data_IF_989322012454
#
_entry.id   IF_989322012454
#
_cell.length_a   1.000
_cell.length_b   1.000
_cell.length_c   1.000
_cell.angle_alpha   90.00
_cell.angle_beta   90.00
_cell.angle_gamma   90.00
#
_symmetry.space_group_name_H-M   'P 1'
#
loop_
_entity.id
_entity.type
_entity.pdbx_description
1 polymer ?
#
# COMPACT_ATOMS: atom_id res chain seq x y z
N UNK A 1 -40.78 -20.48 18.03
CA UNK A 1 -40.65 -20.81 19.29
C UNK A 1 -40.42 -19.46 20.43
N UNK A 2 -39.04 -19.31 20.02
CA UNK A 2 -38.51 -18.86 21.37
C UNK A 2 -39.28 -16.89 21.04
N UNK A 3 -39.37 -16.42 19.81
CA UNK A 3 -40.12 -15.16 19.24
C UNK A 3 -41.59 -14.89 19.61
N UNK A 4 -41.82 -16.55 19.02
CA UNK A 4 -43.77 -16.13 19.33
C UNK A 4 -43.83 -16.20 20.60
N UNK A 5 -43.21 -16.63 21.43
CA UNK A 5 -43.73 -16.47 23.14
C UNK A 5 -43.21 -15.00 23.15
N UNK A 6 -42.10 -14.32 22.92
CA UNK A 6 -41.73 -12.94 23.00
C UNK A 6 -43.31 -12.15 22.72
N UNK A 7 -43.39 -12.33 21.16
CA UNK A 7 -44.66 -11.45 21.32
C UNK A 7 -46.11 -11.82 21.88
N UNK A 8 -46.28 -12.77 22.28
CA UNK A 8 -47.14 -12.74 23.42
C UNK A 8 -47.25 -12.19 24.76
N UNK A 9 -45.44 -12.43 25.00
CA UNK A 9 -45.35 -11.31 26.20
C UNK A 9 -45.77 -10.31 25.69
N UNK A 10 -44.85 -9.58 24.88
CA UNK A 10 -45.62 -8.17 24.86
C UNK A 10 -47.10 -7.74 24.75
N UNK A 11 -47.97 -8.64 24.63
CA UNK A 11 -49.71 -8.17 24.53
C UNK A 11 -50.23 -7.95 25.94
N UNK A 12 -48.94 -8.30 26.78
CA UNK A 12 -49.95 -7.94 28.21
C UNK A 12 -50.04 -6.10 28.34
N UNK A 13 -50.64 -5.75 29.22
CA UNK A 13 -51.30 -4.45 29.90
C UNK A 13 -50.97 -3.88 31.30
N UNK A 14 -50.51 -2.97 31.41
CA UNK A 14 -50.56 -2.37 32.75
C UNK A 14 -51.68 -2.40 33.42
N UNK A 15 -52.67 -2.64 33.21
CA UNK A 15 -54.14 -2.41 33.90
C UNK A 15 -54.27 -3.50 35.34
N UNK A 16 -53.68 -4.81 34.98
CA UNK A 16 -53.40 -5.69 36.10
C UNK A 16 -52.67 -5.40 37.56
N UNK A 17 -52.34 -3.95 37.47
CA UNK A 17 -51.74 -3.65 38.37
C UNK A 17 -52.15 -2.40 38.97
N UNK A 18 -53.24 -2.44 39.57
CA UNK A 18 -53.88 -1.28 40.46
C UNK A 18 -52.47 -0.36 41.25
N UNK A 19 -53.09 0.61 41.00
CA UNK A 19 -52.37 1.50 41.84
C UNK A 19 -52.68 2.96 41.85
N UNK A 20 -52.40 3.89 43.03
CA UNK A 20 -53.11 5.34 43.45
C UNK A 20 -51.78 6.26 42.93
N UNK A 21 -52.63 7.63 42.38
CA UNK A 21 -52.04 8.36 41.33
C UNK A 21 -50.86 9.74 41.59
N UNK A 22 -51.14 10.36 42.68
CA UNK A 22 -51.02 12.41 42.39
C UNK A 22 -49.62 12.50 42.71
N UNK A 23 -49.24 11.82 43.97
CA UNK A 23 -47.58 12.65 44.49
C UNK A 23 -46.39 11.96 43.74
N UNK A 24 -46.66 10.70 42.90
CA UNK A 24 -45.75 9.62 42.25
C UNK A 24 -46.07 10.17 41.14
N UNK A 25 -46.77 10.60 40.37
CA UNK A 25 -47.27 10.48 39.06
C UNK A 25 -46.10 11.84 38.82
N UNK A 26 -45.84 12.97 39.53
CA UNK A 26 -45.33 14.04 39.40
C UNK A 26 -43.14 13.47 39.12
N UNK A 27 -43.03 12.20 39.87
CA UNK A 27 -41.55 11.71 40.17
C UNK A 27 -41.38 10.84 38.73
N UNK A 28 -42.28 10.02 38.30
CA UNK A 28 -42.32 9.30 37.33
C UNK A 28 -42.69 10.25 35.95
N UNK A 29 -43.03 10.82 35.77
CA UNK A 29 -43.10 12.10 34.76
C UNK A 29 -41.66 12.37 34.31
N UNK A 30 -41.25 12.82 35.56
CA UNK A 30 -39.64 14.00 35.63
C UNK A 30 -38.80 12.91 35.34
N UNK A 31 -38.87 11.04 35.57
CA UNK A 31 -38.04 10.13 35.31
C UNK A 31 -38.01 9.75 33.47
N UNK A 32 -38.98 9.59 33.54
CA UNK A 32 -39.44 9.88 32.00
C UNK A 32 -39.13 10.37 30.93
N UNK A 33 -39.38 11.50 31.66
CA UNK A 33 -38.37 12.85 30.91
C UNK A 33 -36.84 13.25 30.79
N UNK A 34 -36.27 11.97 31.86
CA UNK A 34 -35.39 12.03 32.09
C UNK A 34 -34.41 11.12 31.40
N UNK A 35 -35.28 10.14 31.13
CA UNK A 35 -34.99 9.11 30.07
C UNK A 35 -34.95 9.19 28.70
N UNK A 36 -35.87 9.94 28.38
CA UNK A 36 -35.92 10.52 26.70
C UNK A 36 -35.20 11.70 26.31
N UNK A 37 -34.69 12.41 27.49
CA UNK A 37 -33.52 13.38 27.57
C UNK A 37 -32.57 12.60 26.87
N UNK A 38 -32.03 12.02 27.80
CA UNK A 38 -30.80 10.94 27.93
C UNK A 38 -30.45 9.98 26.25
N UNK A 39 -31.83 9.83 26.18
CA UNK A 39 -31.60 9.07 24.66
C UNK A 39 -31.77 9.73 23.54
N UNK A 40 -32.50 10.86 23.61
CA UNK A 40 -31.91 12.11 22.69
C UNK A 40 -30.53 12.53 22.49
N UNK A 41 -29.88 12.84 23.61
CA UNK A 41 -28.59 13.20 23.45
C UNK A 41 -27.41 12.43 23.06
N UNK A 42 -27.76 10.89 23.65
CA UNK A 42 -27.04 9.54 23.21
C UNK A 42 -27.04 9.26 21.65
N UNK A 43 -27.91 9.88 21.09
CA UNK A 43 -28.38 9.95 19.88
C UNK A 43 -27.77 11.21 19.09
N UNK A 44 -27.50 12.30 19.32
CA UNK A 44 -26.91 13.33 19.08
C UNK A 44 -25.64 13.32 19.05
N UNK A 45 -24.82 12.50 20.22
CA UNK A 45 -23.28 12.07 20.62
C UNK A 45 -23.12 11.34 19.39
N UNK A 46 -23.87 10.26 19.34
CA UNK A 46 -23.51 8.60 18.04
C UNK A 46 -23.12 9.90 17.13
N UNK A 47 -24.27 10.88 16.25
CA UNK A 47 -23.92 11.55 15.29
C UNK A 47 -22.62 12.55 15.16
N UNK A 48 -22.58 12.74 16.33
CA UNK A 48 -21.38 13.53 16.09
C UNK A 48 -20.26 13.07 16.18
N UNK A 49 -19.97 11.37 16.54
CA UNK A 49 -19.00 10.97 16.62
C UNK A 49 -19.09 10.18 15.28
N UNK A 50 -19.86 9.87 14.17
CA UNK A 50 -19.78 9.35 13.25
C UNK A 50 -18.90 10.85 12.33
N UNK A 51 -20.02 11.72 12.74
CA UNK A 51 -19.05 12.80 11.99
C UNK A 51 -17.46 13.23 12.19
N UNK A 52 -17.17 12.96 13.26
CA UNK A 52 -15.65 12.96 14.30
C UNK A 52 -14.41 11.97 12.99
N UNK A 53 -16.07 10.64 12.56
CA UNK A 53 -15.03 9.25 12.05
C UNK A 53 -14.92 9.69 10.67
N UNK A 54 -15.92 10.54 10.11
CA UNK A 54 -15.86 11.12 8.93
C UNK A 54 -15.01 11.96 8.72
N UNK A 55 -14.59 13.15 9.38
CA UNK A 55 -13.77 14.28 9.16
C UNK A 55 -12.38 13.86 9.46
N UNK A 56 -11.82 12.59 10.45
CA UNK A 56 -10.61 11.74 10.41
C UNK A 56 -10.39 11.50 9.34
N UNK A 57 -10.96 10.58 8.51
CA UNK A 57 -10.82 9.80 7.15
C UNK A 57 -10.69 10.74 6.10
N UNK A 58 -10.94 12.14 6.31
CA UNK A 58 -11.40 12.90 4.89
C UNK A 58 -9.72 13.37 5.38
N UNK A 59 -9.40 13.85 6.60
CA UNK A 59 -8.18 14.04 6.60
C UNK A 59 -6.76 13.48 6.45
N UNK A 60 -6.94 12.28 6.82
CA UNK A 60 -5.85 11.31 6.59
C UNK A 60 -6.19 10.78 5.30
N UNK A 61 -6.76 10.48 4.22
CA UNK A 61 -6.97 10.81 2.74
C UNK A 61 -6.32 12.36 2.50
N UNK A 62 -6.61 12.84 2.70
CA UNK A 62 -6.19 14.42 2.44
C UNK A 62 -4.60 14.69 2.33
N UNK A 63 -4.15 13.87 3.69
CA UNK A 63 -2.76 14.01 4.05
C UNK A 63 -2.35 13.20 3.03
N UNK A 64 -2.90 11.69 3.07
CA UNK A 64 -2.46 11.07 1.91
C UNK A 64 -1.93 11.13 0.46
N UNK A 65 -2.69 12.20 -0.20
CA UNK A 65 -3.12 12.32 -1.74
C UNK A 65 -2.03 13.72 -1.61
N UNK A 66 -1.90 14.57 -0.39
CA UNK A 66 -1.03 15.79 -0.79
C UNK A 66 0.30 15.20 -0.61
N UNK A 67 0.77 14.31 0.39
CA UNK A 67 1.92 13.51 0.08
C UNK A 67 2.44 12.79 -1.92
N UNK A 68 1.12 12.76 -1.83
CA UNK A 68 1.31 11.71 -3.60
C UNK A 68 1.64 12.70 -3.92
N UNK A 69 1.18 13.57 -4.19
CA UNK A 69 1.27 15.05 -5.03
C UNK A 69 2.71 15.14 -4.74
N UNK A 70 3.25 15.67 -3.81
CA UNK A 70 4.43 16.31 -3.37
C UNK A 70 5.81 15.26 -4.23
N UNK A 71 5.90 14.13 -3.93
CA UNK A 71 6.41 12.74 -4.91
C UNK A 71 6.30 12.87 -6.31
N UNK A 72 5.15 13.10 -6.89
CA UNK A 72 4.89 13.57 -8.28
C UNK A 72 5.58 14.98 -8.63
N UNK A 73 5.53 15.93 -8.15
CA UNK A 73 6.13 17.03 -8.28
C UNK A 73 7.32 17.06 -8.23
N UNK A 74 8.04 16.20 -7.20
CA UNK A 74 9.43 16.18 -7.43
C UNK A 74 9.92 15.38 -8.09
N UNK A 75 9.34 14.25 -8.72
CA UNK A 75 9.81 13.79 -9.58
C UNK A 75 9.65 14.34 -11.24
N UNK A 76 8.65 14.75 -11.35
CA UNK A 76 9.19 15.69 -12.68
C UNK A 76 9.15 17.10 -12.50
N UNK A 77 9.46 17.42 -11.24
CA UNK A 77 9.97 18.80 -11.11
C UNK A 77 11.56 18.88 -12.08
N UNK A 78 11.89 17.94 -12.67
CA UNK A 78 13.26 17.88 -13.78
C UNK A 78 13.19 18.51 -14.98
N UNK A 79 11.63 18.07 -15.40
CA UNK A 79 11.18 18.48 -16.42
C UNK A 79 11.27 20.39 -16.73
N UNK A 80 11.17 20.52 -15.55
CA UNK A 80 11.16 22.20 -15.48
C UNK A 80 12.95 22.91 -15.61
N UNK A 81 13.77 22.14 -14.78
CA UNK A 81 15.19 22.22 -15.50
C UNK A 81 15.78 22.09 -16.59
N UNK A 82 14.91 20.97 -17.29
CA UNK A 82 15.13 20.13 -18.57
C UNK A 82 14.56 21.35 -19.82
N UNK A 83 13.65 21.82 -19.12
CA UNK A 83 13.09 22.95 -20.47
C UNK A 83 13.94 24.22 -20.49
N UNK A 84 14.40 24.71 -19.49
CA UNK A 84 15.25 26.03 -19.04
C UNK A 84 16.58 25.46 -19.94
N UNK A 85 17.15 24.24 -20.24
CA UNK A 85 18.21 23.88 -20.80
C UNK A 85 18.05 23.90 -22.02
N UNK A 86 17.08 22.85 -22.65
CA UNK A 86 17.14 22.84 -23.98
C UNK A 86 16.31 23.76 -25.18
N UNK A 87 17.38 23.89 -26.04
CA UNK A 87 17.62 24.63 -27.24
C UNK A 87 16.26 24.28 -28.23
N UNK A 88 15.36 24.78 -28.63
CA UNK A 88 13.78 24.16 -29.18
C UNK A 88 14.49 24.24 -30.91
N UNK A 89 15.69 24.18 -31.18
CA UNK A 89 15.93 23.98 -32.60
C UNK A 89 17.73 23.18 -32.31
N UNK A 90 17.69 22.58 -31.43
CA UNK A 90 18.93 21.57 -31.14
C UNK A 90 18.45 20.28 -32.12
N UNK A 91 19.71 20.70 -33.45
CA UNK A 91 20.00 19.47 -33.97
C UNK A 91 20.26 17.59 -32.93
N UNK A 92 20.06 16.52 -33.56
CA UNK A 92 20.68 15.34 -33.05
C UNK A 92 22.30 15.70 -33.16
N UNK A 93 23.32 15.87 -32.05
CA UNK A 93 24.58 15.84 -32.10
C UNK A 93 25.03 14.27 -32.82
N UNK A 94 24.33 13.17 -33.10
CA UNK A 94 24.84 11.89 -33.80
C UNK A 94 24.38 11.92 -35.00
N UNK A 95 23.06 12.36 -35.45
CA UNK A 95 22.91 12.09 -36.63
C UNK A 95 22.00 13.34 -37.54
N UNK A 96 22.16 14.39 -36.87
CA UNK A 96 21.69 15.99 -37.58
C UNK A 96 20.21 15.74 -37.67
N UNK A 97 19.42 14.88 -37.63
CA UNK A 97 17.97 15.07 -37.75
C UNK A 97 17.16 15.85 -36.60
N UNK A 98 16.31 16.84 -37.11
CA UNK A 98 15.37 17.77 -36.00
C UNK A 98 14.82 16.79 -35.22
N UNK A 99 15.13 16.60 -33.82
CA UNK A 99 14.58 16.39 -32.75
C UNK A 99 13.41 16.99 -32.77
N UNK A 100 12.72 16.63 -33.45
CA UNK A 100 10.81 17.37 -32.83
C UNK A 100 10.41 16.61 -31.63
N UNK A 101 10.44 15.42 -31.82
CA UNK A 101 9.25 14.49 -30.83
C UNK A 101 9.83 14.98 -28.92
N UNK A 102 11.01 15.35 -29.01
CA UNK A 102 11.43 16.17 -27.05
C UNK A 102 11.00 16.79 -27.23
N UNK A 103 10.70 18.24 -27.46
CA UNK A 103 9.72 19.17 -27.30
C UNK A 103 8.21 18.73 -26.84
N UNK A 104 7.91 17.92 -27.84
CA UNK A 104 6.42 17.50 -27.43
C UNK A 104 6.24 17.08 -25.82
N UNK A 105 6.68 16.37 -25.83
CA UNK A 105 7.25 15.06 -24.36
C UNK A 105 7.71 16.55 -23.20
N UNK A 106 8.55 17.14 -23.71
CA UNK A 106 9.05 18.15 -22.43
C UNK A 106 7.70 19.24 -21.93
N UNK A 107 7.35 19.69 -22.99
CA UNK A 107 5.75 20.59 -23.27
C UNK A 107 4.74 19.84 -22.04
N UNK A 108 4.77 18.35 -22.62
CA UNK A 108 3.23 17.63 -21.75
C UNK A 108 3.81 17.32 -20.37
N UNK A 109 5.34 17.24 -20.21
CA UNK A 109 5.49 17.10 -18.42
C UNK A 109 5.62 18.00 -17.66
N UNK A 110 5.69 19.55 -18.78
CA UNK A 110 5.47 20.91 -18.21
C UNK A 110 4.02 21.32 -17.90
N UNK A 111 2.64 20.86 -18.47
CA UNK A 111 1.71 20.90 -18.66
C UNK A 111 1.14 20.41 -17.32
N UNK A 112 1.38 18.98 -17.06
CA UNK A 112 1.63 18.03 -15.93
C UNK A 112 2.07 18.82 -14.78
N UNK A 113 3.24 19.48 -14.78
CA UNK A 113 3.89 20.04 -13.63
C UNK A 113 3.41 20.84 -12.85
N UNK A 114 2.71 22.15 -13.99
CA UNK A 114 1.70 22.70 -13.95
C UNK A 114 0.57 22.51 -13.08
N UNK A 115 0.10 21.84 -13.26
CA UNK A 115 -1.50 20.73 -13.14
C UNK A 115 -1.36 20.48 -11.64
N UNK A 116 -0.32 19.95 -11.37
CA UNK A 116 0.39 19.01 -9.82
C UNK A 116 0.30 20.21 -8.65
N UNK A 117 1.23 21.54 -9.51
CA UNK A 117 1.70 22.49 -8.42
C UNK A 117 0.22 23.36 -8.17
N UNK A 118 -0.87 23.49 -8.64
CA UNK A 118 -1.86 24.12 -9.09
C UNK A 118 -2.78 23.31 -7.86
N UNK A 119 -2.70 21.68 -8.36
CA UNK A 119 -3.72 20.59 -6.94
C UNK A 119 -2.89 21.00 -6.09
N UNK A 120 -0.99 20.65 -5.75
CA UNK A 120 -0.84 20.80 -4.49
C UNK A 120 -1.38 22.20 -3.79
N UNK A 121 -1.11 22.92 -3.94
CA UNK A 121 -1.40 24.43 -3.77
C UNK A 121 -2.46 24.73 -3.18
N UNK A 122 -4.11 23.60 -3.84
CA UNK A 122 -5.57 24.10 -3.03
C UNK A 122 -5.93 22.77 -2.41
N UNK A 123 -4.81 22.17 -1.93
CA UNK A 123 -4.83 21.13 -0.84
C UNK A 123 -4.00 21.70 0.18
N UNK A 124 -3.29 22.38 -0.15
CA UNK A 124 -2.96 23.22 1.31
C UNK A 124 -3.32 23.79 1.99
N UNK A 125 -4.80 24.11 1.72
CA UNK A 125 -5.56 25.14 2.45
C UNK A 125 -6.83 23.93 3.50
N UNK A 126 -7.05 23.00 2.81
CA UNK A 126 -8.07 22.25 3.16
C UNK A 126 -7.55 21.54 4.67
N UNK A 127 -6.53 21.15 5.13
CA UNK A 127 -6.53 21.41 6.40
C UNK A 127 -6.95 22.07 7.67
N UNK A 128 -7.17 23.09 7.60
CA UNK A 128 -7.17 24.65 8.34
C UNK A 128 -8.74 24.10 8.17
N UNK A 129 -9.53 23.90 7.24
CA UNK A 129 -10.53 23.94 6.72
C UNK A 129 -11.46 22.71 8.39
N UNK A 130 -10.54 21.66 7.98
CA UNK A 130 -11.33 20.51 8.56
C UNK A 130 -10.71 20.33 10.01
N UNK A 131 -9.36 21.14 10.55
CA UNK A 131 -9.01 21.39 12.05
C UNK A 131 -9.98 22.29 12.74
N UNK A 132 -10.55 23.34 11.81
CA UNK A 132 -11.64 23.87 13.00
C UNK A 132 -12.92 23.20 13.08
N UNK A 133 -13.50 22.46 11.83
CA UNK A 133 -14.25 21.67 12.12
C UNK A 133 -14.35 20.86 13.24
N UNK A 134 -13.55 20.09 13.65
CA UNK A 134 -13.20 19.28 14.33
C UNK A 134 -12.56 19.66 16.04
N UNK A 135 -12.42 20.99 15.89
CA UNK A 135 -12.47 21.54 17.28
C UNK A 135 -14.01 21.63 17.23
N UNK A 136 -14.42 22.10 16.55
CA UNK A 136 -16.26 22.85 17.10
C UNK A 136 -17.32 21.44 17.22
N UNK A 137 -16.85 20.06 16.78
CA UNK A 137 -17.17 18.51 17.12
C UNK A 137 -16.80 18.53 18.39
N UNK A 138 -15.80 18.69 18.80
CA UNK A 138 -15.39 18.35 20.18
C UNK A 138 -16.09 19.09 20.89
N UNK A 139 -15.92 20.32 21.12
CA UNK A 139 -16.62 21.31 21.92
C UNK A 139 -18.12 20.87 22.17
N UNK A 140 -18.67 20.44 21.38
CA UNK A 140 -20.18 19.70 21.03
C UNK A 140 -20.38 18.85 21.90
N UNK A 141 -19.18 17.84 21.88
CA UNK A 141 -19.26 16.10 22.28
C UNK A 141 -19.11 16.52 24.03
N UNK A 142 -18.48 17.50 23.92
CA UNK A 142 -17.71 17.44 24.81
C UNK A 142 -19.02 18.42 26.52
N UNK A 143 -19.83 19.44 25.63
CA UNK A 143 -21.24 20.14 25.97
C UNK A 143 -22.17 19.06 26.44
N UNK A 144 -22.30 17.88 25.41
CA UNK A 144 -23.58 16.75 25.67
C UNK A 144 -23.00 15.46 26.52
N UNK A 145 -21.66 15.65 26.86
CA UNK A 145 -21.08 14.74 27.97
C UNK A 145 -21.24 15.47 28.90
N UNK A 146 -20.96 16.82 29.37
CA UNK A 146 -21.60 17.84 30.37
C UNK A 146 -23.25 16.95 30.72
N UNK A 147 -24.00 17.41 29.80
CA UNK A 147 -25.37 17.33 29.71
C UNK A 147 -25.83 15.84 30.06
N UNK A 148 -25.39 14.85 29.81
CA UNK A 148 -25.38 13.37 30.05
C UNK A 148 -25.23 13.22 31.71
N UNK A 149 -23.76 14.05 31.91
CA UNK A 149 -23.22 13.60 33.53
C UNK A 149 -24.87 14.46 34.29
N UNK A 150 -25.01 15.08 34.29
CA UNK A 150 -26.03 16.38 34.86
C UNK A 150 -27.48 15.33 34.82
N UNK A 151 -27.55 14.79 33.79
CA UNK A 151 -28.97 13.66 34.05
C UNK A 151 -28.68 12.77 34.78
N UNK A 152 -27.80 12.33 34.55
CA UNK A 152 -27.63 11.03 35.59
C UNK A 152 -27.21 11.43 37.37
N UNK A 153 -26.71 12.38 37.74
CA UNK A 153 -27.03 12.98 38.82
C UNK A 153 -28.21 13.24 39.42
N UNK A 154 -29.20 13.79 38.65
CA UNK A 154 -30.71 13.64 38.72
C UNK A 154 -31.57 12.68 39.01
N UNK A 155 -31.47 11.93 38.00
CA UNK A 155 -31.96 10.09 38.01
C UNK A 155 -31.33 9.83 39.24
N UNK A 156 -30.00 9.81 39.57
CA UNK A 156 -29.76 8.73 40.99
C UNK A 156 -30.42 9.84 42.40
N UNK A 157 -30.74 10.99 42.05
CA UNK A 157 -31.50 11.91 43.43
C UNK A 157 -33.28 11.02 43.37
N UNK A 158 -33.48 11.24 42.21
CA UNK A 158 -35.06 10.91 42.71
C UNK A 158 -34.94 9.36 43.03
N UNK A 159 -33.87 8.54 42.46
CA UNK A 159 -33.70 6.75 43.06
C UNK A 159 -33.75 7.14 44.46
N UNK A 160 -33.31 7.61 45.11
CA UNK A 160 -32.55 7.70 46.16
C UNK A 160 -33.65 8.22 47.38
N UNK A 161 -34.48 8.79 47.31
CA UNK A 161 -36.10 9.71 48.06
C UNK A 161 -36.78 8.70 48.28
N UNK A 162 -37.35 7.69 47.43
CA UNK A 162 -38.55 6.92 48.02
C UNK A 162 -38.16 5.25 48.07
N UNK A 163 -38.16 4.47 49.03
CA UNK A 163 -37.86 3.44 49.55
C UNK A 163 -38.63 2.50 49.97
N UNK A 164 -40.39 2.90 50.36
CA UNK A 164 -41.16 1.83 50.63
C UNK A 164 -42.47 1.54 50.12
N UNK A 165 -42.61 2.94 49.21
CA UNK A 165 -43.76 3.28 48.17
C UNK A 165 -43.24 2.90 46.82
N UNK A 166 -42.04 3.30 46.85
CA UNK A 166 -41.69 3.09 45.05
C UNK A 166 -41.20 1.98 45.28
N UNK A 167 -41.08 0.75 45.66
CA UNK A 167 -41.21 -0.55 45.33
C UNK A 167 -41.58 -1.45 44.45
N UNK A 168 -43.22 -1.17 44.91
CA UNK A 168 -44.38 -1.98 43.93
C UNK A 168 -44.55 -1.61 42.74
N UNK A 169 -44.90 0.08 42.38
CA UNK A 169 -44.85 0.58 41.62
C UNK A 169 -43.76 0.89 40.38
N UNK A 170 -42.65 0.89 41.21
CA UNK A 170 -41.37 1.20 40.19
C UNK A 170 -41.51 -0.07 39.60
N UNK A 171 -41.65 -1.60 40.50
CA UNK A 171 -41.87 -2.78 39.50
C UNK A 171 -42.79 -2.85 39.01
N UNK A 172 -44.06 -1.96 38.34
CA UNK A 172 -45.06 -2.34 37.69
C UNK A 172 -44.85 -1.59 36.13
N UNK A 173 -43.79 0.06 36.42
CA UNK A 173 -43.15 0.90 35.33
C UNK A 173 -42.62 -0.21 34.82
N UNK A 174 -41.30 -0.54 35.66
CA UNK A 174 -39.91 -1.29 35.04
C UNK A 174 -40.41 -2.09 34.14
N UNK A 175 -41.38 -3.16 34.32
CA UNK A 175 -42.25 -4.31 33.61
C UNK A 175 -42.86 -3.47 32.47
N UNK A 176 -43.60 -2.33 32.41
CA UNK A 176 -43.90 -1.51 31.76
C UNK A 176 -42.86 -1.27 30.30
N UNK A 177 -42.06 -0.82 31.06
CA UNK A 177 -40.85 0.05 29.98
C UNK A 177 -40.17 -1.41 29.48
N UNK A 178 -39.81 -2.51 30.18
CA UNK A 178 -39.64 -3.59 29.32
C UNK A 178 -40.16 -4.34 28.42
N UNK A 179 -41.54 -4.16 28.65
CA UNK A 179 -42.24 -4.66 27.61
C UNK A 179 -42.69 -3.81 26.68
N UNK A 180 -42.16 -2.48 26.59
CA UNK A 180 -42.34 -1.75 26.05
C UNK A 180 -40.91 -1.63 24.59
N UNK A 181 -39.48 -2.03 25.23
CA UNK A 181 -38.53 -2.31 24.83
C UNK A 181 -38.26 -3.49 23.91
N UNK A 182 -39.31 -4.25 24.67
CA UNK A 182 -39.36 -5.57 24.12
C UNK A 182 -39.93 -5.82 22.80
N UNK A 183 -40.97 -4.77 22.26
CA UNK A 183 -41.83 -4.55 21.64
C UNK A 183 -41.31 -3.83 20.42
N UNK A 184 -40.25 -2.63 20.91
CA UNK A 184 -39.51 -1.84 19.96
C UNK A 184 -38.45 -3.03 19.46
N UNK A 185 -37.43 -4.00 20.08
CA UNK A 185 -36.73 -4.67 19.65
C UNK A 185 -37.44 -5.39 18.95
N UNK A 186 -38.66 -6.40 18.93
CA UNK A 186 -39.16 -6.83 17.71
C UNK A 186 -39.44 -6.00 16.36
N UNK A 187 -40.18 -5.02 16.41
CA UNK A 187 -40.32 -4.04 15.60
C UNK A 187 -39.17 -4.04 14.81
N UNK A 188 -37.74 -3.68 15.55
CA UNK A 188 -36.63 -2.99 14.25
C UNK A 188 -36.56 -4.27 14.26
N UNK A 189 -36.29 -5.43 14.64
CA UNK A 189 -35.95 -7.03 13.88
C UNK A 189 -36.71 -7.41 13.01
N UNK A 190 -38.09 -7.15 13.01
CA UNK A 190 -38.97 -7.26 11.76
C UNK A 190 -38.65 -6.28 10.71
N UNK A 191 -38.26 -4.97 10.70
CA UNK A 191 -38.05 -4.23 9.90
C UNK A 191 -37.09 -4.14 9.57
N UNK A 192 -35.51 -4.77 9.76
CA UNK A 192 -34.14 -5.50 9.79
C UNK A 192 -34.68 -7.08 8.75
N UNK A 193 -35.40 -7.57 9.00
CA UNK A 193 -35.91 -8.75 8.30
C UNK A 193 -35.70 -8.31 6.91
N UNK A 194 -36.90 -7.33 6.73
CA UNK A 194 -37.48 -6.77 5.61
C UNK A 194 -36.46 -5.73 4.46
N UNK A 195 -35.43 -5.42 5.32
CA UNK A 195 -34.10 -5.16 4.12
C UNK A 195 -33.77 -5.89 3.09
N UNK A 196 -33.99 -7.14 2.50
CA UNK A 196 -34.40 -8.18 1.91
C UNK A 196 -33.03 -8.17 0.66
N UNK A 197 -32.45 -6.46 0.38
CA UNK A 197 -31.43 -6.46 -0.73
C UNK A 197 -30.03 -6.69 -0.22
N UNK A 198 -29.97 -6.31 1.23
CA UNK A 198 -28.26 -6.28 1.56
C UNK A 198 -27.76 -7.14 1.77
N UNK A 199 -28.47 -8.72 2.59
CA UNK A 199 -27.83 -10.11 2.84
C UNK A 199 -27.85 -10.85 1.65
N UNK A 200 -28.73 -10.57 0.02
CA UNK A 200 -28.86 -10.92 -0.85
C UNK A 200 -27.37 -10.48 -1.48
N UNK A 201 -27.37 -8.96 -1.73
CA UNK A 201 -25.86 -8.40 -2.58
C UNK A 201 -24.84 -9.06 -1.55
N UNK A 202 -24.50 -9.38 -0.25
CA UNK A 202 -23.88 -10.01 0.49
C UNK A 202 -23.35 -11.46 -0.38
N UNK A 203 -24.51 -11.92 -0.43
CA UNK A 203 -24.40 -13.31 -0.44
C UNK A 203 -23.72 -13.38 -2.20
N UNK A 204 -24.67 -12.53 -3.20
CA UNK A 204 -23.67 -12.43 -4.22
C UNK A 204 -22.08 -12.12 -4.46
N UNK A 205 -21.93 -11.27 -3.92
CA UNK A 205 -20.24 -10.22 -3.74
C UNK A 205 -19.63 -11.72 -3.61
N UNK A 206 -19.62 -12.77 -2.47
CA UNK A 206 -19.34 -13.58 -2.07
C UNK A 206 -18.94 -15.17 -2.71
N UNK A 207 -20.09 -15.21 -3.43
CA UNK A 207 -20.07 -16.40 -4.56
C UNK A 207 -19.75 -15.30 -5.74
N UNK A 208 -19.13 -14.49 -6.07
CA UNK A 208 -18.18 -13.72 -6.88
C UNK A 208 -16.66 -13.55 -6.70
N UNK A 209 -16.44 -13.65 -5.28
CA UNK A 209 -15.19 -14.08 -4.45
C UNK A 209 -14.49 -15.40 -4.79
N UNK A 210 -15.65 -16.34 -4.45
CA UNK A 210 -15.42 -17.34 -4.68
C UNK A 210 -14.95 -18.34 -5.67
N UNK A 211 -15.54 -17.63 -6.94
CA UNK A 211 -15.30 -18.15 -8.28
C UNK A 211 -14.35 -17.14 -8.89
N UNK A 212 -13.64 -16.14 -8.45
CA UNK A 212 -12.22 -15.64 -9.11
C UNK A 212 -11.36 -16.05 -8.40
N UNK A 213 -11.73 -16.42 -6.75
CA UNK A 213 -10.25 -17.30 -6.13
C UNK A 213 -10.00 -18.66 -6.64
N UNK A 214 -11.18 -19.17 -7.34
CA UNK A 214 -10.58 -20.42 -8.06
C UNK A 214 -10.19 -20.30 -9.72
N UNK A 215 -10.04 -19.11 -10.11
CA UNK A 215 -9.48 -18.98 -11.12
C UNK A 215 -8.31 -18.11 -10.80
N UNK A 216 -7.86 -17.97 -9.68
CA UNK A 216 -6.23 -17.29 -9.44
C UNK A 216 -5.66 -18.72 -8.11
N UNK A 217 -5.35 -19.56 -8.96
CA UNK A 217 -4.69 -20.59 -8.33
C UNK A 217 -3.16 -19.75 -7.94
N UNK A 218 -3.53 -19.18 -6.76
CA UNK A 218 -2.14 -18.52 -5.48
C UNK A 218 -1.03 -19.63 -5.77
N UNK A 219 -1.12 -21.39 -5.44
CA UNK A 219 -0.03 -22.16 -5.47
C UNK A 219 0.22 -22.56 -6.76
N UNK A 220 -0.40 -22.32 -7.65
CA UNK A 220 -0.13 -22.24 -9.60
C UNK A 220 1.26 -20.97 -9.53
N UNK A 221 0.52 -19.94 -9.65
CA UNK A 221 1.47 -18.73 -9.56
C UNK A 221 2.96 -18.88 -8.72
N UNK A 222 2.76 -19.59 -7.49
CA UNK A 222 4.31 -19.30 -6.82
C UNK A 222 4.52 -20.44 -7.16
N UNK A 223 4.34 -21.71 -7.68
CA UNK A 223 5.70 -22.63 -7.90
C UNK A 223 5.91 -22.83 -9.10
N UNK A 224 5.42 -21.83 -10.68
CA UNK A 224 5.70 -21.30 -11.68
C UNK A 224 7.11 -19.94 -11.62
N UNK A 225 6.68 -19.34 -10.47
CA UNK A 225 7.34 -18.29 -10.11
C UNK A 225 8.83 -19.11 -9.27
N UNK A 226 8.85 -19.83 -8.76
CA UNK A 226 9.58 -20.65 -8.10
C UNK A 226 10.94 -21.93 -8.84
N UNK A 227 9.95 -22.08 -9.90
CA UNK A 227 10.29 -23.03 -10.91
C UNK A 227 11.35 -22.35 -12.14
N UNK A 228 10.89 -21.07 -12.01
CA UNK A 228 11.53 -19.90 -12.88
C UNK A 228 13.00 -19.27 -12.85
N UNK A 229 12.40 -18.49 -11.51
CA UNK A 229 13.73 -18.47 -10.49
C UNK A 229 14.85 -19.91 -10.20
N UNK A 230 14.25 -21.01 -10.38
CA UNK A 230 15.50 -22.33 -10.25
C UNK A 230 16.16 -22.01 -11.81
N UNK A 231 15.55 -21.91 -12.74
CA UNK A 231 15.91 -22.12 -14.36
C UNK A 231 17.08 -20.98 -14.28
N UNK A 232 16.74 -19.71 -13.58
CA UNK A 232 17.87 -18.78 -14.00
C UNK A 232 19.05 -18.83 -12.79
N UNK A 233 18.60 -19.20 -11.78
CA UNK A 233 20.26 -19.73 -10.93
C UNK A 233 20.50 -20.78 -11.74
N UNK A 234 19.96 -21.68 -12.36
CA UNK A 234 20.54 -22.48 -13.43
C UNK A 234 21.82 -21.85 -14.18
N UNK A 235 21.35 -21.22 -14.61
CA UNK A 235 21.64 -20.57 -15.78
C UNK A 235 22.90 -19.44 -15.38
N UNK A 236 22.75 -18.59 -14.27
CA UNK A 236 23.79 -18.31 -13.46
C UNK A 236 25.23 -19.27 -13.37
N UNK A 237 24.64 -20.36 -13.05
CA UNK A 237 25.73 -21.43 -12.21
C UNK A 237 26.37 -21.76 -13.69
N UNK A 238 26.16 -21.68 -14.58
CA UNK A 238 26.47 -22.11 -16.06
C UNK A 238 27.87 -20.82 -16.50
N UNK A 239 27.46 -19.90 -15.80
CA UNK A 239 28.15 -18.29 -16.67
C UNK A 239 29.32 -18.59 -15.42
N UNK A 240 29.17 -18.64 -14.17
CA UNK A 240 29.85 -18.37 -13.08
C UNK A 240 31.45 -19.04 -13.53
N UNK A 241 31.66 -19.82 -13.56
CA UNK A 241 32.78 -21.30 -13.96
C UNK A 241 33.56 -20.48 -15.06
N UNK A 242 33.44 -19.42 -15.73
CA UNK A 242 33.52 -18.86 -17.27
C UNK A 242 34.15 -17.51 -16.46
N UNK A 243 33.63 -16.58 -15.74
CA UNK A 243 33.51 -15.65 -15.28
C UNK A 243 35.30 -15.43 -14.08
N UNK A 244 35.70 -13.85 -13.89
CA UNK A 244 36.54 -14.41 -12.77
C UNK A 244 35.74 -13.98 -11.45
N UNK A 245 35.50 -15.32 -10.86
CA UNK A 245 34.98 -15.06 -9.17
C UNK A 245 35.52 -16.25 -8.50
N UNK A 246 36.02 -15.93 -7.22
CA UNK A 246 36.35 -16.55 -6.13
C UNK A 246 35.60 -17.83 -5.72
N UNK A 247 34.16 -17.41 -5.96
CA UNK A 247 33.44 -18.26 -5.62
C UNK A 247 32.15 -19.24 -6.61
N UNK A 248 33.01 -19.34 -7.72
CA UNK A 248 31.99 -20.08 -9.06
C UNK A 248 31.61 -21.36 -8.76
N UNK A 249 31.86 -22.11 -7.74
CA UNK A 249 31.16 -23.00 -7.13
C UNK A 249 30.17 -22.61 -6.56
N UNK A 250 29.58 -22.02 -6.03
CA UNK A 250 28.60 -21.34 -5.17
C UNK A 250 26.97 -21.48 -6.24
N UNK A 251 26.24 -21.83 -5.19
CA UNK A 251 24.85 -21.28 -6.31
C UNK A 251 24.13 -19.85 -5.64
N UNK A 252 23.83 -19.41 -6.60
CA UNK A 252 23.31 -17.51 -6.61
C UNK A 252 21.72 -17.97 -7.45
N UNK A 253 20.84 -17.48 -5.85
CA UNK A 253 19.55 -17.17 -6.25
C UNK A 253 19.20 -15.46 -6.68
N UNK A 254 18.27 -15.80 -7.17
CA UNK A 254 17.40 -13.81 -7.68
C UNK A 254 16.61 -13.75 -6.65
N UNK A 255 16.90 -12.94 -5.17
CA UNK A 255 15.88 -12.91 -4.47
C UNK A 255 14.70 -11.65 -5.31
N UNK A 256 13.54 -12.11 -5.07
CA UNK A 256 12.73 -11.08 -5.97
C UNK A 256 12.02 -10.33 -5.14
N UNK A 257 12.07 -10.13 -3.43
CA UNK A 257 10.87 -9.67 -2.80
C UNK A 257 12.15 -8.66 -2.55
N UNK A 258 13.82 -8.88 -2.45
CA UNK A 258 14.44 -7.85 -1.82
C UNK A 258 15.55 -7.60 -3.03
N UNK A 259 14.75 -7.56 -3.93
CA UNK A 259 15.74 -7.52 -5.81
C UNK A 259 16.93 -7.52 -5.30
N UNK A 260 17.71 -8.55 -5.25
CA UNK A 260 19.16 -8.39 -4.73
C UNK A 260 19.80 -10.25 -4.81
N UNK A 261 21.00 -10.38 -5.18
CA UNK A 261 21.19 -11.93 -5.17
C UNK A 261 21.45 -12.59 -3.88
N UNK A 262 21.39 -13.89 -3.56
CA UNK A 262 22.07 -14.40 -2.61
C UNK A 262 22.88 -15.47 -3.23
N UNK A 263 23.98 -15.94 -2.63
CA UNK A 263 25.12 -16.73 -2.91
C UNK A 263 24.68 -17.62 -1.35
N UNK A 264 24.54 -19.01 -2.00
CA UNK A 264 24.54 -20.17 -0.87
C UNK A 264 26.36 -20.36 -0.86
N UNK A 265 26.72 -20.33 0.43
CA UNK A 265 27.79 -20.17 1.23
C UNK A 265 27.95 -21.78 1.90
N UNK A 266 29.37 -21.84 2.34
CA UNK A 266 29.19 -23.08 3.70
C UNK A 266 28.20 -23.06 5.10
N UNK A 267 28.73 -21.34 5.25
CA UNK A 267 27.77 -21.09 6.56
C UNK A 267 26.11 -20.92 6.56
N UNK A 268 25.79 -20.52 5.20
CA UNK A 268 24.38 -20.39 4.85
C UNK A 268 24.21 -19.08 3.33
N UNK A 269 23.12 -18.49 4.06
CA UNK A 269 23.25 -17.43 2.32
C UNK A 269 23.15 -16.15 2.72
N UNK A 270 24.64 -15.49 1.67
CA UNK A 270 25.07 -14.64 1.80
C UNK A 270 24.40 -13.68 1.27
N UNK A 271 23.82 -12.20 0.90
CA UNK A 271 23.35 -11.32 0.36
C UNK A 271 24.89 -10.60 -0.82
N UNK A 272 24.53 -10.20 -1.99
CA UNK A 272 25.77 -10.42 -2.85
C UNK A 272 26.41 -8.93 -1.93
N UNK A 273 26.28 -7.95 -1.56
CA UNK A 273 26.75 -7.17 -0.73
C UNK A 273 27.54 -7.36 0.41
N UNK A 274 27.85 -8.60 0.83
CA UNK A 274 28.35 -9.22 1.72
C UNK A 274 29.78 -9.96 1.06
N UNK A 275 29.56 -10.21 -0.24
CA UNK A 275 30.61 -11.06 -0.60
C UNK A 275 32.00 -9.94 -1.78
N UNK A 276 33.15 -10.18 -0.83
CA UNK A 276 34.26 -8.98 -1.38
C UNK A 276 34.18 -9.30 -3.10
N UNK A 277 35.02 -8.32 -3.25
CA UNK A 277 35.70 -8.02 -4.68
C UNK A 277 34.31 -7.27 -5.80
N UNK A 278 35.10 -5.97 -6.56
CA UNK A 278 34.25 -5.02 -7.03
C UNK A 278 34.39 -6.57 -8.46
N UNK A 279 35.17 -7.02 -8.57
CA UNK A 279 35.32 -8.28 -10.13
C UNK A 279 33.98 -9.50 -10.02
N UNK A 280 34.10 -9.85 -8.26
CA UNK A 280 32.87 -11.14 -8.00
C UNK A 280 31.52 -10.13 -8.36
N UNK A 281 31.35 -8.84 -8.10
CA UNK A 281 30.04 -8.51 -8.14
C UNK A 281 29.71 -8.23 -9.45
N UNK A 282 30.85 -7.41 -10.49
CA UNK A 282 30.36 -7.52 -12.12
C UNK A 282 30.26 -8.91 -12.38
N UNK A 283 30.78 -9.81 -12.05
CA UNK A 283 30.92 -11.51 -12.55
C UNK A 283 29.14 -11.97 -12.44
N UNK A 284 29.19 -11.47 -10.95
CA UNK A 284 27.55 -11.79 -10.96
C UNK A 284 26.54 -11.36 -11.42
N UNK A 285 26.65 -9.80 -11.61
CA UNK A 285 25.62 -9.13 -12.17
C UNK A 285 25.51 -9.33 -13.57
N UNK A 286 26.61 -9.66 -14.53
CA UNK A 286 26.35 -10.07 -16.15
C UNK A 286 26.09 -11.23 -16.01
N UNK A 287 26.20 -12.49 -15.12
CA UNK A 287 26.00 -13.40 -15.36
C UNK A 287 24.05 -13.36 -14.78
N UNK A 288 24.17 -12.74 -13.99
CA UNK A 288 22.45 -12.71 -14.02
C UNK A 288 21.67 -12.18 -14.81
N UNK A 289 22.11 -11.12 -15.61
CA UNK A 289 21.33 -10.34 -16.59
C UNK A 289 21.44 -10.98 -18.05
N UNK A 290 22.59 -11.91 -17.94
CA UNK A 290 22.93 -13.10 -19.32
C UNK A 290 21.44 -14.08 -18.90
N UNK A 291 21.46 -14.51 -17.74
CA UNK A 291 20.64 -15.76 -17.25
C UNK A 291 19.06 -14.89 -17.83
N UNK A 292 18.73 -13.96 -17.33
CA UNK A 292 16.97 -13.28 -17.21
C UNK A 292 16.88 -13.78 -19.05
N UNK A 293 17.64 -12.48 -19.88
CA UNK A 293 17.76 -12.57 -21.31
C UNK A 293 17.19 -14.04 -21.43
N UNK A 294 18.22 -15.60 -21.36
CA UNK A 294 17.91 -16.33 -21.36
C UNK A 294 16.54 -16.76 -21.48
N UNK A 295 16.52 -16.68 -19.94
CA UNK A 295 15.32 -17.07 -19.48
C UNK A 295 13.78 -16.52 -20.57
N UNK A 296 13.92 -15.03 -20.91
CA UNK A 296 13.06 -14.58 -21.25
C UNK A 296 12.65 -15.22 -22.99
N UNK A 297 13.61 -15.72 -23.62
CA UNK A 297 14.11 -15.70 -24.31
C UNK A 297 13.50 -17.20 -25.16
N UNK A 298 13.96 -18.20 -24.35
CA UNK A 298 13.50 -19.69 -24.29
C UNK A 298 12.07 -20.08 -23.72
N UNK A 299 11.25 -18.83 -22.98
CA UNK A 299 9.75 -18.72 -23.06
C UNK A 299 9.06 -18.48 -23.99
N UNK A 300 9.15 -18.13 -24.84
CA UNK A 300 8.59 -18.05 -26.35
C UNK A 300 7.54 -16.70 -26.75
N UNK A 301 8.62 -15.55 -27.12
CA UNK A 301 7.96 -14.56 -27.96
C UNK A 301 6.72 -14.02 -27.23
N UNK A 302 6.60 -13.48 -25.95
CA UNK A 302 5.63 -13.06 -25.53
C UNK A 302 6.27 -12.52 -23.92
N UNK A 303 7.52 -12.61 -23.92
CA UNK A 303 8.46 -11.70 -22.87
C UNK A 303 7.74 -10.18 -23.36
N UNK A 304 7.48 -9.09 -22.53
CA UNK A 304 7.71 -7.85 -22.27
C UNK A 304 8.95 -7.13 -22.50
N UNK A 305 9.86 -7.69 -21.85
CA UNK A 305 11.31 -7.69 -22.26
C UNK A 305 11.84 -7.78 -23.11
N UNK A 306 13.10 -5.99 -23.71
CA UNK A 306 13.53 -6.24 -24.80
C UNK A 306 14.54 -7.08 -24.90
N UNK A 307 15.06 -7.56 -26.24
CA UNK A 307 16.06 -8.79 -26.05
C UNK A 307 17.50 -7.77 -26.42
N UNK A 308 17.32 -7.05 -25.51
CA UNK A 308 18.57 -5.98 -25.82
C UNK A 308 19.47 -5.96 -24.68
N UNK A 309 20.39 -6.11 -24.39
CA UNK A 309 21.70 -5.39 -23.07
C UNK A 309 22.47 -4.21 -23.57
N UNK A 310 22.83 -3.58 -22.51
CA UNK A 310 23.55 -2.24 -22.86
C UNK A 310 25.01 -2.31 -21.30
N UNK A 311 25.81 -2.78 -21.54
CA UNK A 311 26.98 -2.81 -20.82
C UNK A 311 27.90 -1.26 -20.50
N UNK A 312 28.10 -0.24 -19.70
CA UNK A 312 28.51 0.60 -19.65
C UNK A 312 30.06 0.53 -18.92
N UNK A 313 31.05 0.24 -19.05
CA UNK A 313 32.44 0.41 -18.61
C UNK A 313 32.68 -0.58 -17.77
N UNK A 314 31.93 -1.76 -18.90
CA UNK A 314 32.15 -3.08 -17.38
C UNK A 314 33.87 -3.47 -17.15
N UNK A 315 34.84 -2.97 -17.69
CA UNK A 315 36.34 -3.13 -17.33
C UNK A 315 36.54 -2.33 -16.25
N UNK A 316 35.98 -1.04 -15.84
CA UNK A 316 36.34 -0.21 -14.98
C UNK A 316 36.80 -0.95 -13.67
N UNK A 317 36.17 -2.00 -12.91
CA UNK A 317 36.33 -2.24 -11.57
C UNK A 317 37.38 -3.02 -12.19
N UNK A 318 38.17 -3.49 -12.75
CA UNK A 318 39.29 -4.35 -13.22
C UNK A 318 40.59 -2.91 -13.38
N UNK A 319 39.91 -1.59 -13.99
CA UNK A 319 41.14 -0.73 -14.12
C UNK A 319 40.40 0.71 -13.38
N UNK A 320 40.60 0.61 -12.43
CA UNK A 320 40.39 1.97 -11.36
C UNK A 320 41.27 2.93 -11.97
N UNK A 321 40.43 4.06 -12.89
CA UNK A 321 41.07 4.95 -13.15
C UNK A 321 42.19 6.22 -12.02
N UNK A 322 43.23 5.54 -11.79
CA UNK A 322 43.64 6.73 -10.94
C UNK A 322 43.69 8.37 -11.38
N UNK A 323 42.88 8.84 -10.71
CA UNK A 323 42.73 10.22 -10.33
C UNK A 323 44.18 10.71 -9.12
N UNK A 324 45.08 10.61 -10.00
CA UNK A 324 46.47 11.65 -9.59
C UNK A 324 47.26 12.14 -10.39
N UNK A 325 46.91 13.36 -11.02
CA UNK A 325 48.10 13.96 -11.97
C UNK A 325 49.54 13.74 -11.71
N UNK A 326 50.11 13.06 -12.60
CA UNK A 326 51.58 13.81 -12.74
C UNK A 326 52.53 12.79 -12.96
N UNK A 327 52.21 11.10 -13.11
CA UNK A 327 53.00 9.75 -13.29
C UNK A 327 53.25 9.42 -14.50
N UNK A 328 54.35 9.25 -15.32
CA UNK A 328 54.75 9.28 -16.41
C UNK A 328 53.72 7.56 -17.15
N UNK A 329 53.54 7.66 -18.08
CA UNK A 329 52.22 6.73 -18.78
C UNK A 329 52.20 5.31 -18.73
N UNK A 330 53.34 4.78 -17.89
CA UNK A 330 54.12 3.29 -17.73
C UNK A 330 53.82 2.11 -17.12
N UNK A 331 53.27 2.60 -16.14
CA UNK A 331 53.00 1.69 -14.93
C UNK A 331 51.59 0.81 -14.27
N UNK A 332 50.64 1.11 -15.49
CA UNK A 332 48.92 0.88 -14.69
C UNK A 332 49.11 -0.77 -15.70
N UNK A 333 49.73 -1.45 -16.31
CA UNK A 333 49.62 -2.88 -17.09
C UNK A 333 49.98 -3.62 -16.48
N UNK A 334 50.24 -4.07 -15.15
CA UNK A 334 51.08 -5.00 -14.35
C UNK A 334 50.21 -6.17 -14.06
N UNK A 335 49.48 -6.30 -14.44
CA UNK A 335 48.33 -7.79 -13.60
C UNK A 335 47.85 -8.29 -15.02
N UNK A 336 48.32 -9.59 -15.69
CA UNK A 336 47.88 -10.37 -16.74
C UNK A 336 46.67 -10.82 -16.16
N UNK A 337 46.42 -10.95 -14.96
CA UNK A 337 44.99 -11.62 -14.41
C UNK A 337 43.83 -10.38 -14.94
N UNK A 338 43.70 -9.22 -14.53
CA UNK A 338 42.78 -8.30 -14.83
C UNK A 338 42.30 -8.53 -15.99
N UNK A 339 43.28 -8.46 -17.03
CA UNK A 339 43.19 -8.50 -18.99
C UNK A 339 42.69 -10.14 -18.93
N UNK A 340 42.58 -10.81 -18.47
CA UNK A 340 42.48 -12.29 -18.58
C UNK A 340 40.85 -11.91 -17.88
N UNK A 341 40.53 -11.45 -17.21
CA UNK A 341 39.08 -11.40 -16.29
C UNK A 341 38.67 -10.88 -17.16
N UNK A 342 39.07 -9.54 -17.96
CA UNK A 342 38.22 -8.37 -18.92
C UNK A 342 37.63 -9.48 -20.01
N UNK A 343 38.80 -10.49 -20.37
CA UNK A 343 38.81 -11.35 -21.61
C UNK A 343 37.65 -12.22 -21.75
N UNK A 344 37.31 -12.91 -20.72
CA UNK A 344 36.77 -13.93 -19.94
C UNK A 344 34.61 -13.58 -20.11
N UNK A 345 35.13 -11.97 -19.82
CA UNK A 345 33.73 -11.27 -19.90
C UNK A 345 33.36 -11.83 -21.13
N UNK A 346 34.01 -10.74 -21.75
CA UNK A 346 33.90 -10.40 -23.51
C UNK A 346 33.47 -11.82 -24.27
N UNK A 347 34.19 -13.31 -23.33
CA UNK A 347 34.27 -14.09 -24.49
C UNK A 347 33.09 -14.82 -24.20
N UNK A 348 32.69 -14.50 -22.51
CA UNK A 348 30.81 -15.11 -22.29
C UNK A 348 29.78 -14.54 -23.22
N UNK A 349 30.30 -12.97 -23.25
CA UNK A 349 28.86 -12.28 -23.66
C UNK A 349 28.90 -12.91 -25.15
N UNK A 350 30.17 -13.05 -26.04
CA UNK A 350 30.43 -13.34 -27.74
C UNK A 350 29.47 -14.89 -27.76
N UNK A 351 30.06 -15.70 -26.79
CA UNK A 351 29.26 -16.72 -26.72
C UNK A 351 27.26 -16.95 -26.83
N UNK A 352 26.99 -15.99 -25.70
CA UNK A 352 26.02 -16.27 -25.62
C UNK A 352 24.89 -15.41 -26.36
N UNK A 353 25.72 -13.73 -27.27
CA UNK A 353 24.85 -13.93 -28.48
C UNK A 353 24.81 -14.59 -29.64
N UNK A 354 26.36 -15.21 -29.95
CA UNK A 354 25.86 -16.67 -31.04
C UNK A 354 25.30 -17.66 -30.67
N UNK A 355 25.38 -17.88 -29.67
CA UNK A 355 23.98 -19.48 -29.54
C UNK A 355 22.60 -18.58 -29.51
N UNK A 356 22.67 -17.34 -29.25
CA UNK A 356 20.94 -17.00 -29.32
C UNK A 356 20.71 -16.25 -30.74
N UNK A 357 21.50 -16.78 -31.88
CA UNK A 357 21.18 -16.87 -32.94
C UNK A 357 20.18 -15.73 -33.33
N UNK A 358 20.60 -14.29 -32.89
CA UNK A 358 20.12 -13.01 -33.50
C UNK A 358 19.23 -12.59 -32.85
N UNK A 359 18.74 -13.58 -31.46
CA UNK A 359 17.44 -12.91 -30.97
C UNK A 359 17.92 -12.06 -29.49
N UNK A 360 18.99 -12.12 -29.62
CA UNK A 360 19.53 -11.02 -28.50
C UNK A 360 20.75 -10.13 -28.85
N UNK A 361 20.58 -8.94 -28.94
CA UNK A 361 21.84 -7.80 -28.84
C UNK A 361 22.54 -7.38 -27.44
N UNK A 362 23.65 -7.48 -27.83
CA UNK A 362 24.40 -6.85 -26.71
C UNK A 362 25.79 -5.74 -27.37
N UNK A 363 25.13 -4.31 -26.39
CA UNK A 363 26.47 -3.46 -26.42
C UNK A 363 26.91 -3.23 -25.43
N UNK A 364 28.10 -2.97 -25.39
CA UNK A 364 29.62 -2.98 -24.93
C UNK A 364 30.14 -1.85 -24.99
N UNK A 365 29.87 -0.41 -23.98
CA UNK A 365 30.77 0.83 -24.60
C UNK A 365 31.95 0.58 -23.47
N UNK A 366 33.25 0.75 -23.65
CA UNK A 366 34.30 0.39 -22.94
C UNK A 366 35.88 1.30 -23.57
N UNK A 367 36.46 1.60 -22.54
CA UNK A 367 37.58 2.07 -22.69
C UNK A 367 38.93 1.20 -22.93
N UNK A 368 38.51 -0.37 -22.49
CA UNK A 368 39.26 -1.36 -22.65
C UNK A 368 40.09 -1.78 -23.73
N UNK A 369 41.45 -1.20 -23.64
CA UNK A 369 41.99 -1.40 -25.11
C UNK A 369 42.52 -2.32 -25.65
N UNK A 370 42.49 -2.67 -26.96
CA UNK A 370 43.21 -3.90 -27.35
C UNK A 370 44.51 -4.33 -26.98
N UNK A 371 43.82 -5.47 -26.96
CA UNK A 371 45.21 -6.39 -26.45
C UNK A 371 45.27 -7.59 -27.31
#
# INVERSE_FOLDING_TARGET
MVLELLHQVALKTVDDFHVDSTTISEAVERQVSLEAMEDKLAAELADLKGRQEGLSRLRDGAGGYHQALLIQKDRIGVSGWLSMHSDEKADCPICGNLIQSHVEALSELRENLSMIENATGQIAEMPIAVDRETQHIHRDMDEIAEKLRDIKRQKKVITSGSKEASDRQFRALTVAHFLGQLSQAISLYDEVQDDGDLPEEISQLRTQIEELMRVIDEGGIKRRQDAALERVSNYISQHMPRLDNDHSSNAAYLDVADLTLRISGPEGQSALWSIGSGSNHLSYHISTLLALHRFFLEGGGGSSVPSLLVFDQPSQVYFPEKLNEGSPEQDVWKNDGDIIAVRKVFELLGDIVARSQGRLQVIVLDHAPES
#
